data_IF_741559618130
#
_entry.id   IF_741559618130
#
_cell.length_a   1.000
_cell.length_b   1.000
_cell.length_c   1.000
_cell.angle_alpha   90.00
_cell.angle_beta   90.00
_cell.angle_gamma   90.00
#
_symmetry.space_group_name_H-M   'P 1'
#
loop_
_entity.id
_entity.type
_entity.pdbx_description
1 polymer ?
#
# COMPACT_ATOMS: atom_id res chain seq x y z
N UNK A 1 2.57 -10.61 -4.19
CA UNK A 1 3.51 -10.74 -4.76
C UNK A 1 3.96 -9.93 -6.29
N UNK A 2 5.25 -9.94 -6.60
CA UNK A 2 5.67 -8.89 -7.82
C UNK A 2 4.43 -8.62 -8.84
N UNK A 3 3.85 -9.43 -9.28
CA UNK A 3 3.08 -9.41 -10.22
C UNK A 3 1.88 -9.15 -10.24
N UNK A 4 1.58 -9.01 -8.62
CA UNK A 4 0.19 -8.08 -8.20
C UNK A 4 -0.11 -6.72 -8.82
N UNK A 5 0.90 -5.63 -9.06
CA UNK A 5 1.10 -4.89 -9.07
C UNK A 5 1.95 -4.36 -10.56
N UNK A 6 1.19 -5.13 -11.64
CA UNK A 6 1.79 -4.98 -12.78
C UNK A 6 1.26 -3.64 -13.83
N UNK A 7 -0.48 -3.46 -13.01
CA UNK A 7 -0.72 -2.40 -13.97
C UNK A 7 -0.91 -0.87 -13.50
N UNK A 8 -1.27 0.24 -14.35
CA UNK A 8 -1.28 1.40 -13.90
C UNK A 8 -2.20 1.84 -12.88
N UNK A 9 -3.53 1.40 -13.10
CA UNK A 9 -4.49 1.67 -11.92
C UNK A 9 -5.14 0.22 -12.02
N UNK A 10 -5.28 0.32 -10.86
CA UNK A 10 -6.81 -0.52 -9.58
C UNK A 10 -7.98 0.00 -9.51
N UNK A 11 -8.82 -0.89 -10.06
CA UNK A 11 -9.97 -0.50 -8.91
C UNK A 11 -10.38 -0.91 -7.80
N UNK A 12 -11.21 -0.18 -6.87
CA UNK A 12 -11.25 -0.53 -5.26
C UNK A 12 -11.50 -1.82 -5.16
N UNK A 13 -12.31 -2.77 -6.11
CA UNK A 13 -12.92 -4.28 -6.17
C UNK A 13 -11.15 -4.85 -6.20
N UNK A 14 -10.27 -4.94 -7.15
CA UNK A 14 -9.08 -5.48 -7.58
C UNK A 14 -8.48 -5.28 -6.16
N UNK A 15 -7.89 -3.10 -5.78
CA UNK A 15 -7.42 -3.81 -4.56
C UNK A 15 -7.99 -4.86 -3.60
N UNK A 16 -9.28 -4.41 -3.30
CA UNK A 16 -9.76 -5.27 -1.85
C UNK A 16 -9.31 -6.74 -1.90
N UNK A 17 -8.85 -7.69 -3.06
CA UNK A 17 -8.76 -8.68 -3.28
C UNK A 17 -7.56 -9.06 -3.36
N UNK A 18 -6.39 -8.39 -3.54
CA UNK A 18 -4.89 -7.92 -3.72
C UNK A 18 -4.91 -8.09 -1.83
N UNK A 19 -5.29 -6.90 -1.45
CA UNK A 19 -5.24 -6.96 0.31
C UNK A 19 -6.04 -7.66 1.05
N UNK A 20 -7.14 -8.41 0.49
CA UNK A 20 -7.75 -9.12 1.49
C UNK A 20 -8.16 -8.64 2.94
N UNK A 21 -9.17 -7.41 2.20
CA UNK A 21 -9.88 -6.18 2.79
C UNK A 21 -10.88 -5.93 2.17
N UNK A 22 -12.29 -5.77 2.53
CA UNK A 22 -13.16 -5.44 2.32
C UNK A 22 -13.14 -4.17 1.79
N UNK A 23 -14.02 -3.63 0.82
CA UNK A 23 -13.89 -2.38 -0.20
C UNK A 23 -14.30 -1.47 1.08
N UNK A 24 -15.40 -1.45 2.06
CA UNK A 24 -15.64 -1.12 3.54
C UNK A 24 -14.53 -0.12 4.14
N UNK A 25 -13.38 -1.12 4.29
CA UNK A 25 -12.44 -0.93 5.23
C UNK A 25 -11.58 0.12 4.05
N UNK A 26 -11.39 0.44 3.20
CA UNK A 26 -10.38 1.30 1.81
C UNK A 26 -11.54 2.13 2.15
N UNK A 27 -12.46 2.30 1.77
CA UNK A 27 -13.09 3.31 1.84
C UNK A 27 -13.14 4.34 2.91
N UNK A 28 -13.07 3.78 4.24
CA UNK A 28 -13.19 4.23 5.54
C UNK A 28 -11.52 4.80 5.75
N UNK A 29 -10.24 4.01 5.50
CA UNK A 29 -8.81 4.39 5.40
C UNK A 29 -8.77 5.92 4.28
N UNK A 30 -9.05 5.63 3.34
CA UNK A 30 -9.56 7.03 2.16
C UNK A 30 -10.03 8.47 2.93
N UNK A 31 -10.92 7.76 3.94
CA UNK A 31 -11.92 9.30 4.36
C UNK A 31 -11.26 9.64 6.18
N UNK A 32 -9.60 8.91 5.97
CA UNK A 32 -9.31 8.87 7.40
C UNK A 32 -7.87 9.39 7.20
N UNK A 33 -7.14 8.99 6.21
CA UNK A 33 -5.59 9.15 5.83
C UNK A 33 -5.49 10.17 4.60
N UNK A 34 -5.04 11.18 4.46
CA UNK A 34 -5.08 12.17 3.55
C UNK A 34 -3.99 11.86 2.49
N UNK A 35 -3.19 10.46 2.66
CA UNK A 35 -2.05 10.53 1.53
C UNK A 35 -2.49 9.12 0.83
N UNK A 36 -3.65 8.71 1.06
CA UNK A 36 -4.82 8.02 0.14
C UNK A 36 -5.74 8.76 -0.83
N UNK A 37 -5.19 8.84 -2.04
CA UNK A 37 -6.27 9.97 -2.80
C UNK A 37 -6.24 8.94 -4.27
N UNK A 38 -7.05 8.37 -4.11
CA UNK A 38 -7.41 7.66 -5.55
C UNK A 38 -7.88 8.52 -6.32
N UNK A 39 -7.94 8.31 -8.22
CA UNK A 39 -8.28 9.09 -8.96
C UNK A 39 -9.82 8.86 -9.39
N UNK A 40 -10.46 9.49 -9.44
CA UNK A 40 -11.80 9.32 -9.64
C UNK A 40 -12.15 9.95 -11.29
N UNK A 41 -12.74 9.03 -12.51
CA UNK A 41 -13.33 9.45 -13.41
C UNK A 41 -14.60 10.05 -13.26
N UNK A 42 -15.30 10.49 -14.52
CA UNK A 42 -16.54 11.24 -14.76
C UNK A 42 -17.75 10.71 -13.69
N UNK A 43 -17.74 9.08 -13.15
CA UNK A 43 -18.68 8.43 -12.68
C UNK A 43 -18.36 8.38 -11.22
N UNK A 44 -17.26 8.81 -11.10
CA UNK A 44 -17.10 9.02 -9.67
C UNK A 44 -15.99 7.88 -9.14
N UNK A 45 -16.05 6.60 -10.53
CA UNK A 45 -14.98 5.21 -9.78
C UNK A 45 -13.52 6.00 -9.74
N UNK A 46 -13.31 4.88 -8.43
CA UNK A 46 -12.07 4.81 -8.19
C UNK A 46 -11.11 4.24 -9.06
N UNK A 47 -9.72 4.91 -8.72
CA UNK A 47 -8.69 4.16 -9.49
C UNK A 47 -7.40 4.42 -9.01
N UNK A 48 -6.64 3.47 -8.38
CA UNK A 48 -5.79 3.51 -7.33
C UNK A 48 -4.73 3.01 -8.30
N UNK A 49 -3.34 3.97 -7.68
CA UNK A 49 -1.94 3.68 -8.57
C UNK A 49 -1.09 2.71 -7.49
N UNK A 50 -0.28 1.70 -8.08
CA UNK A 50 0.54 0.77 -7.00
C UNK A 50 0.98 1.61 -5.78
N UNK A 51 1.52 3.10 -5.91
CA UNK A 51 1.50 3.86 -4.47
C UNK A 51 0.88 3.75 -3.77
N UNK A 52 -0.64 4.20 -4.48
CA UNK A 52 -1.58 4.09 -3.22
C UNK A 52 -2.00 2.52 -2.75
N UNK A 53 -1.25 1.65 -3.45
CA UNK A 53 -1.73 -0.06 -2.81
C UNK A 53 -0.84 -0.09 -2.01
N UNK A 54 0.30 0.82 -2.13
CA UNK A 54 1.84 0.42 -0.90
C UNK A 54 1.23 1.38 0.30
N UNK A 55 0.80 2.46 0.03
CA UNK A 55 -0.23 3.13 1.20
C UNK A 55 -0.94 2.69 2.09
N UNK A 56 -1.79 1.72 1.32
CA UNK A 56 -3.19 1.00 2.19
C UNK A 56 -1.98 0.02 2.81
N UNK A 57 -1.20 -0.89 2.26
CA UNK A 57 -0.41 -2.20 2.63
C UNK A 57 0.57 -1.53 4.27
N UNK A 58 1.27 -0.12 3.98
CA UNK A 58 1.29 0.10 5.16
C UNK A 58 -0.19 0.83 6.45
N UNK A 59 -0.62 1.20 6.18
CA UNK A 59 -1.78 1.80 7.19
C UNK A 59 -2.44 0.04 7.49
N UNK A 60 -2.18 -0.84 6.76
CA UNK A 60 -2.56 -2.32 7.53
C UNK A 60 -1.84 -2.98 8.38
N UNK A 61 -0.86 -2.42 7.65
CA UNK A 61 0.70 -2.96 8.93
C UNK A 61 0.15 -2.56 9.96
N UNK A 62 0.25 -0.84 9.91
CA UNK A 62 0.09 -0.41 11.47
C UNK A 62 -1.04 -0.74 12.12
N UNK A 63 -2.07 -0.76 11.80
CA UNK A 63 -3.47 -1.13 12.28
C UNK A 63 -3.48 -2.58 12.41
N UNK A 64 -3.14 -3.07 11.85
CA UNK A 64 -3.15 -4.91 12.17
C UNK A 64 -2.17 -5.83 12.74
N UNK A 65 -0.61 -5.62 12.30
CA UNK A 65 0.42 -6.00 12.48
C UNK A 65 0.84 -5.24 14.07
N UNK A 66 0.43 -4.13 13.56
CA UNK A 66 1.18 -3.08 15.35
C UNK A 66 -0.03 -2.37 15.92
N UNK A 67 -0.96 -3.43 15.81
CA UNK A 67 -2.55 -3.15 16.68
C UNK A 67 -2.80 -1.79 16.86
N UNK A 68 -2.02 -0.27 16.35
CA UNK A 68 -2.36 0.72 16.36
C UNK A 68 -4.30 1.30 16.19
N UNK A 69 -4.85 1.91 17.05
CA UNK A 69 -6.24 2.97 16.68
C UNK A 69 -6.07 3.70 15.89
N UNK A 70 -7.29 3.57 14.64
CA UNK A 70 -7.40 4.62 13.47
C UNK A 70 -6.73 5.55 14.07
N UNK A 71 -7.00 6.47 15.29
CA UNK A 71 -6.63 7.86 15.50
C UNK A 71 -5.34 7.94 15.85
N UNK A 72 -4.63 6.72 16.85
CA UNK A 72 -2.89 6.78 16.28
C UNK A 72 -1.94 6.56 15.09
N UNK A 73 -3.08 5.73 14.27
CA UNK A 73 -2.13 5.04 13.34
C UNK A 73 -2.01 6.56 12.14
N UNK A 74 -3.42 7.35 12.28
CA UNK A 74 -3.53 8.57 11.68
C UNK A 74 -2.28 10.24 12.08
N UNK A 75 -1.87 9.90 13.34
CA UNK A 75 -1.11 10.36 13.89
C UNK A 75 -0.12 10.10 13.58
N UNK A 76 0.45 8.93 13.75
CA UNK A 76 2.01 8.68 13.59
C UNK A 76 2.33 8.84 12.17
N UNK A 77 1.11 8.78 11.42
CA UNK A 77 1.84 8.86 9.50
C UNK A 77 1.88 10.16 9.51
N UNK A 78 0.82 11.04 9.96
CA UNK A 78 1.14 12.50 9.75
C UNK A 78 1.92 12.82 10.18
N UNK A 79 2.96 12.32 11.61
CA UNK A 79 3.79 12.96 12.35
C UNK A 79 5.51 12.49 11.65
N UNK A 80 5.35 11.12 11.16
CA UNK A 80 6.46 10.47 10.22
C UNK A 80 6.23 10.07 9.06
N UNK A 81 5.60 11.14 8.35
CA UNK A 81 4.99 10.72 7.21
C UNK A 81 6.17 9.77 6.22
N UNK A 82 7.32 10.72 6.22
CA UNK A 82 8.94 10.36 5.44
C UNK A 82 9.66 9.37 6.15
N UNK A 83 9.59 9.11 7.18
CA UNK A 83 10.33 7.89 7.85
C UNK A 83 9.32 6.61 8.14
N UNK A 84 8.15 6.53 7.64
CA UNK A 84 7.51 5.54 7.64
C UNK A 84 7.73 5.07 6.01
N UNK A 85 7.48 5.98 5.26
CA UNK A 85 7.47 5.60 3.38
C UNK A 85 9.04 5.21 3.37
N UNK A 86 9.88 5.98 3.83
CA UNK A 86 11.25 5.79 3.72
C UNK A 86 11.94 4.17 4.77
N UNK A 87 11.25 3.75 5.46
CA UNK A 87 11.13 2.41 5.84
C UNK A 87 10.75 1.20 4.86
N UNK A 88 9.18 1.75 4.56
CA UNK A 88 8.77 0.87 3.56
C UNK A 88 9.30 0.39 1.98
N UNK A 89 9.54 1.84 1.87
CA UNK A 89 10.54 1.75 0.12
C UNK A 89 11.82 0.56 1.06
N UNK A 90 12.75 1.02 2.07
CA UNK A 90 14.11 0.26 1.85
C UNK A 90 13.49 -1.27 1.81
N UNK A 91 12.41 -1.31 2.83
CA UNK A 91 12.30 -2.84 2.65
C UNK A 91 11.88 -3.69 1.35
N UNK A 92 11.40 -3.13 0.76
CA UNK A 92 10.68 -3.41 -0.75
C UNK A 92 11.90 -3.37 -1.94
N UNK A 93 12.93 -2.36 -1.64
CA UNK A 93 14.26 -2.72 -2.13
C UNK A 93 15.13 -3.58 -1.74
N UNK A 94 15.06 -3.78 -0.33
CA UNK A 94 15.90 -5.20 0.26
C UNK A 94 15.01 -6.04 -0.79
N UNK A 95 13.97 -6.21 -0.67
CA UNK A 95 13.45 -7.42 -1.39
C UNK A 95 13.68 -7.65 -2.75
N UNK A 96 13.69 -6.58 -3.73
CA UNK A 96 13.66 -6.48 -5.01
C UNK A 96 15.36 -7.32 -5.25
N UNK A 97 16.51 -6.51 -4.30
CA UNK A 97 17.89 -7.08 -4.27
C UNK A 97 18.01 -8.40 -4.75
N UNK A 98 17.08 -8.75 -2.90
CA UNK A 98 17.34 -10.37 -2.81
C UNK A 98 16.75 -11.11 -3.58
N UNK A 99 15.85 -10.52 -4.59
CA UNK A 99 15.68 -11.70 -6.04
C UNK A 99 16.09 -11.44 -6.99
N UNK A 100 17.14 -9.95 -7.12
CA UNK A 100 17.62 -10.24 -8.22
C UNK A 100 18.91 -10.61 -7.82
N UNK A 101 19.48 -11.12 -6.73
CA UNK A 101 20.59 -12.27 -6.45
C UNK A 101 20.27 -13.67 -6.83
N UNK A 102 19.07 -14.29 -6.12
CA UNK A 102 18.69 -15.55 -5.89
C UNK A 102 18.65 -15.71 -7.77
N UNK A 103 18.13 -14.96 -8.54
CA UNK A 103 18.22 -15.33 -9.88
C UNK A 103 19.25 -15.35 -10.29
N UNK A 104 20.46 -14.36 -10.01
CA UNK A 104 21.74 -14.28 -10.41
C UNK A 104 22.46 -15.63 -10.68
N UNK A 105 22.22 -16.13 -9.07
CA UNK A 105 22.67 -17.59 -8.33
C UNK A 105 22.11 -18.49 -9.79
N UNK A 106 20.78 -18.80 -9.67
CA UNK A 106 19.78 -19.69 -10.33
C UNK A 106 20.72 -20.17 -11.59
N UNK A 107 21.51 -18.83 -12.08
CA UNK A 107 21.56 -18.80 -13.40
C UNK A 107 23.18 -19.37 -13.67
N UNK A 108 23.50 -19.16 -12.67
CA UNK A 108 25.03 -19.59 -12.44
C UNK A 108 25.18 -21.38 -12.54
#
# INVERSE_FOLDING_TARGET
MADELNKKYYKIGEVARILELPQSTLRFWESKFSIIRPRRNDRGTRYYTPGDIERLRMIHYLVHEKGLKIEAAVDQVNRNRSNVSRRFEVIERLRTIRGTLVALLDAL
#
